data_IF_480871947364
#
_entry.id   IF_480871947364
#
_cell.length_a   1.000
_cell.length_b   1.000
_cell.length_c   1.000
_cell.angle_alpha   90.00
_cell.angle_beta   90.00
_cell.angle_gamma   90.00
#
_symmetry.space_group_name_H-M   'P 1'
#
loop_
_entity.id
_entity.type
_entity.pdbx_description
1 polymer ?
#
# COMPACT_ATOMS: atom_id res chain seq x y z
N UNK A 1 6.14 -1.67 6.91
CA UNK A 1 5.83 -0.19 7.22
C UNK A 1 6.77 0.57 7.04
N UNK A 2 7.80 0.38 7.66
CA UNK A 2 8.76 1.55 8.09
C UNK A 2 9.29 2.04 6.93
N UNK A 3 9.84 0.77 5.59
CA UNK A 3 10.80 0.90 4.58
C UNK A 3 9.52 1.47 3.19
N UNK A 4 8.52 1.82 3.84
CA UNK A 4 7.14 1.60 2.66
C UNK A 4 6.66 3.28 2.86
N UNK A 5 7.08 3.79 4.58
CA UNK A 5 6.84 4.95 4.75
C UNK A 5 8.37 6.09 3.93
N UNK A 6 9.15 5.51 4.49
CA UNK A 6 10.26 6.06 4.07
C UNK A 6 10.74 6.35 2.51
N UNK A 7 9.86 5.27 1.79
CA UNK A 7 9.80 5.40 0.28
C UNK A 7 8.47 6.70 -0.55
N UNK A 8 7.42 6.75 0.59
CA UNK A 8 6.51 7.64 0.11
C UNK A 8 6.90 8.93 0.01
N UNK A 9 7.71 9.48 0.85
CA UNK A 9 8.34 10.70 0.96
C UNK A 9 7.84 12.02 1.62
N UNK A 10 6.38 11.72 1.83
CA UNK A 10 5.89 12.04 2.50
C UNK A 10 5.21 11.66 3.39
N UNK A 11 4.54 11.83 4.97
CA UNK A 11 4.27 11.53 6.18
C UNK A 11 2.39 11.18 5.22
N UNK A 12 1.82 9.87 5.90
CA UNK A 12 0.14 9.83 4.79
C UNK A 12 -0.42 10.60 5.96
N UNK A 13 -1.47 11.57 5.50
CA UNK A 13 -2.54 12.11 6.13
C UNK A 13 -3.29 11.10 7.21
N UNK A 14 -4.11 10.07 6.53
CA UNK A 14 -5.02 9.36 6.83
C UNK A 14 -4.08 7.85 6.66
N UNK A 15 -4.15 6.59 7.66
CA UNK A 15 -3.71 5.68 7.33
C UNK A 15 -5.22 4.39 7.53
N UNK A 16 -5.04 4.04 6.45
CA UNK A 16 -6.10 2.65 6.02
C UNK A 16 -5.18 1.43 6.42
N UNK A 17 -5.64 0.91 7.30
CA UNK A 17 -5.17 -0.74 7.15
C UNK A 17 -6.69 -1.82 7.07
N UNK A 18 -6.53 -3.42 7.36
CA UNK A 18 -7.50 -4.20 7.41
C UNK A 18 -7.85 -3.88 9.15
N UNK A 19 -8.73 -5.11 9.91
CA UNK A 19 -8.81 -5.22 11.53
C UNK A 19 -8.31 -5.84 12.17
N UNK A 20 -6.61 -6.56 11.29
CA UNK A 20 -5.67 -7.52 12.67
C UNK A 20 -4.95 -6.59 13.27
N UNK A 21 -4.78 -6.82 14.74
CA UNK A 21 -4.50 -6.24 15.38
C UNK A 21 -2.89 -5.33 15.40
N UNK A 22 -2.21 -6.37 14.35
CA UNK A 22 -0.80 -6.34 13.95
C UNK A 22 -0.74 -4.79 14.06
N UNK A 23 -1.61 -4.27 12.97
CA UNK A 23 -1.31 -3.25 12.43
C UNK A 23 -1.44 -1.85 13.26
N UNK A 24 -2.68 -1.82 14.70
CA UNK A 24 -2.44 -1.23 15.93
C UNK A 24 -1.13 -1.02 16.40
N UNK A 25 -0.77 -2.66 16.98
CA UNK A 25 0.49 -2.34 17.31
C UNK A 25 1.62 -2.01 16.66
N UNK A 26 1.96 -1.63 15.09
CA UNK A 26 3.32 -1.24 14.70
C UNK A 26 2.76 0.07 14.50
N UNK A 27 1.43 0.46 14.48
CA UNK A 27 1.41 2.07 14.30
C UNK A 27 1.81 2.83 15.56
N UNK A 28 1.60 2.45 16.67
CA UNK A 28 1.79 2.71 17.90
C UNK A 28 3.25 2.66 18.48
N UNK A 29 4.04 1.69 18.14
CA UNK A 29 5.25 1.48 17.89
C UNK A 29 6.47 2.46 16.68
N UNK A 30 5.33 2.73 15.62
CA UNK A 30 5.94 3.75 14.88
C UNK A 30 5.96 4.99 14.93
N UNK A 31 4.77 5.43 16.48
CA UNK A 31 4.43 6.91 16.73
C UNK A 31 3.76 7.28 15.77
N UNK A 32 3.22 7.36 14.85
CA UNK A 32 2.45 7.57 13.96
C UNK A 32 0.60 8.13 14.88
N UNK A 33 0.48 9.55 14.81
CA UNK A 33 -0.31 10.22 15.03
C UNK A 33 -1.46 10.67 14.24
N UNK A 34 -1.64 9.82 13.03
CA UNK A 34 -2.36 10.24 11.90
C UNK A 34 -3.37 9.44 12.13
N UNK A 35 -4.69 9.69 11.34
CA UNK A 35 -6.11 9.46 11.95
C UNK A 35 -5.73 7.82 10.67
N UNK A 36 -6.86 6.83 11.63
CA UNK A 36 -6.26 5.16 11.43
C UNK A 36 -7.75 4.60 11.42
N UNK A 37 -8.48 4.51 9.94
CA UNK A 37 -9.72 4.10 9.40
C UNK A 37 -9.56 2.72 9.38
N UNK A 38 -10.19 1.65 9.76
CA UNK A 38 -10.03 0.89 9.67
C UNK A 38 -11.68 -0.24 9.22
N UNK A 39 -11.76 -0.43 7.74
CA UNK A 39 -12.94 -0.74 7.65
C UNK A 39 -12.56 -1.47 5.98
N UNK A 40 -13.40 -2.98 5.86
CA UNK A 40 -13.25 -3.28 4.38
C UNK A 40 -13.02 -3.08 3.50
N UNK A 41 -14.70 -1.97 3.28
CA UNK A 41 -14.42 -0.98 1.44
C UNK A 41 -13.16 -0.66 1.51
N UNK A 42 -12.58 0.35 2.50
CA UNK A 42 -11.69 1.44 2.44
C UNK A 42 -10.27 0.62 2.24
N UNK A 43 -9.80 -0.93 2.33
CA UNK A 43 -8.79 -1.06 2.13
C UNK A 43 -8.87 -1.56 0.60
N UNK A 44 -9.78 -1.87 -0.11
CA UNK A 44 -9.86 -2.62 -1.56
C UNK A 44 -8.78 -2.02 -2.51
N UNK A 45 -8.12 -1.05 -2.35
CA UNK A 45 -7.09 -0.65 -2.97
C UNK A 45 -5.69 -1.36 -2.65
N UNK A 46 -5.67 -0.96 -1.56
CA UNK A 46 -4.34 -1.96 -0.75
C UNK A 46 -4.58 -3.75 -1.60
N UNK A 47 -5.59 -4.04 -1.21
CA UNK A 47 -6.04 -5.88 -1.31
C UNK A 47 -5.91 -5.76 -3.05
N UNK A 48 -6.53 -4.96 -3.62
CA UNK A 48 -6.66 -5.91 -5.21
C UNK A 48 -5.39 -5.19 -5.45
N UNK A 49 -4.08 -4.37 -5.13
CA UNK A 49 -2.87 -4.35 -5.33
C UNK A 49 -2.04 -5.57 -5.58
N UNK A 50 -2.80 -6.35 -4.47
CA UNK A 50 -1.77 -8.09 -4.26
C UNK A 50 -2.32 -8.97 -5.11
N UNK A 51 -3.52 -8.52 -5.88
CA UNK A 51 -4.00 -9.64 -7.26
C UNK A 51 -3.03 -9.88 -8.25
N UNK A 52 -2.43 -9.34 -9.21
CA UNK A 52 -0.97 -9.69 -9.63
C UNK A 52 -0.04 -11.01 -8.84
N UNK A 53 0.36 -10.20 -7.82
CA UNK A 53 1.13 -11.02 -6.72
C UNK A 53 0.32 -12.37 -6.31
N UNK A 54 -0.37 -12.39 -5.84
CA UNK A 54 -1.53 -14.20 -5.72
C UNK A 54 -1.79 -14.40 -6.82
N UNK A 55 -2.03 -13.89 -7.84
CA UNK A 55 -1.89 -14.82 -8.76
C UNK A 55 -0.85 -15.72 -9.83
N UNK A 56 0.62 -14.99 -9.91
CA UNK A 56 1.76 -14.98 -10.06
C UNK A 56 1.96 -16.39 -8.80
N UNK A 57 1.98 -16.05 -7.78
CA UNK A 57 2.37 -17.09 -6.42
C UNK A 57 1.09 -18.43 -6.51
N UNK A 58 -0.30 -18.46 -7.45
CA UNK A 58 -0.83 -19.57 -7.41
C UNK A 58 -0.20 -20.56 -8.69
N UNK A 59 0.06 -20.04 -9.94
CA UNK A 59 0.45 -20.14 -10.99
C UNK A 59 1.63 -20.33 -10.78
N UNK A 60 2.89 -20.49 -9.96
CA UNK A 60 3.82 -21.11 -10.15
C UNK A 60 3.87 -22.03 -8.57
N UNK A 61 2.57 -22.31 -8.26
CA UNK A 61 3.08 -23.18 -6.81
C UNK A 61 3.67 -22.78 -5.29
N UNK A 62 3.60 -21.72 -5.49
CA UNK A 62 4.25 -20.76 -4.33
C UNK A 62 5.36 -20.27 -5.08
N UNK A 63 6.21 -18.99 -4.24
CA UNK A 63 7.34 -18.87 -4.68
C UNK A 63 8.20 -19.47 -3.99
N UNK A 64 9.56 -20.42 -4.81
CA UNK A 64 10.53 -21.01 -4.49
C UNK A 64 11.55 -20.62 -3.32
N UNK A 65 11.60 -19.46 -3.23
CA UNK A 65 12.20 -18.78 -2.36
C UNK A 65 11.52 -16.73 -2.49
N UNK A 66 12.33 -16.39 -1.21
CA UNK A 66 12.12 -14.78 -0.54
C UNK A 66 12.92 -13.84 -1.89
N UNK A 67 13.95 -14.24 -2.29
CA UNK A 67 14.71 -13.33 -3.37
C UNK A 67 14.20 -13.83 -5.08
N UNK A 68 13.18 -15.18 -5.15
CA UNK A 68 12.62 -15.19 -5.73
C UNK A 68 10.96 -13.95 -5.76
N UNK A 69 10.14 -14.13 -4.84
CA UNK A 69 9.68 -12.86 -4.74
C UNK A 69 9.94 -11.89 -4.53
N UNK A 70 11.00 -11.40 -3.58
CA UNK A 70 11.65 -9.85 -4.19
C UNK A 70 11.43 -9.67 -5.54
N UNK A 71 12.57 -10.36 -6.56
CA UNK A 71 12.69 -9.93 -7.63
C UNK A 71 11.16 -9.63 -8.59
N UNK A 72 10.58 -10.71 -8.25
CA UNK A 72 8.94 -10.79 -9.07
C UNK A 72 8.24 -8.89 -8.93
N UNK A 73 8.20 -9.13 -6.94
CA UNK A 73 7.95 -7.64 -6.94
C UNK A 73 8.50 -6.59 -7.17
N UNK A 74 9.89 -6.36 -7.63
CA UNK A 74 10.95 -5.48 -8.19
C UNK A 74 10.44 -5.35 -9.07
N UNK A 75 10.02 -6.08 -10.63
CA UNK A 75 9.90 -5.37 -11.59
C UNK A 75 8.15 -5.10 -11.68
N UNK A 76 7.56 -5.98 -11.23
CA UNK A 76 6.04 -5.71 -11.48
C UNK A 76 5.49 -4.34 -10.51
N UNK A 77 6.19 -4.15 -9.33
CA UNK A 77 5.78 -2.73 -8.71
C UNK A 77 6.11 -1.73 -9.46
N UNK A 78 6.79 -1.41 -10.62
CA UNK A 78 7.25 -0.33 -11.29
C UNK A 78 6.01 -0.06 -12.85
N UNK A 79 5.98 -1.39 -13.03
CA UNK A 79 4.95 -1.31 -13.87
C UNK A 79 3.82 -1.07 -13.45
N UNK A 80 2.81 -1.52 -12.18
CA UNK A 80 1.72 -1.32 -11.73
C UNK A 80 1.45 -0.20 -11.13
N UNK A 81 3.21 0.57 -10.77
CA UNK A 81 2.86 2.23 -10.24
C UNK A 81 2.54 3.06 -11.90
N UNK A 82 3.03 2.48 -13.27
CA UNK A 82 3.01 3.39 -14.25
C UNK A 82 1.70 3.32 -14.38
N UNK A 83 0.90 2.50 -14.50
CA UNK A 83 -0.53 2.69 -14.56
C UNK A 83 -1.41 3.01 -13.65
N UNK A 84 -0.92 3.85 -12.79
CA UNK A 84 -1.93 4.46 -11.32
C UNK A 84 -1.68 6.15 -11.82
N UNK A 85 -3.13 6.08 -12.50
CA UNK A 85 -3.63 7.43 -13.01
C UNK A 85 -4.07 8.00 -11.89
N UNK A 86 -3.45 9.04 -11.34
CA UNK A 86 -3.90 10.17 -10.01
C UNK A 86 -4.92 10.63 -10.55
N UNK A 87 -6.59 10.31 -10.03
CA UNK A 87 -7.76 11.45 -10.09
C UNK A 87 -7.91 12.70 -10.21
N UNK A 88 -7.46 13.25 -11.46
CA UNK A 88 -7.60 15.04 -11.35
C UNK A 88 -8.28 15.54 -10.84
N UNK A 89 -8.01 15.83 -9.59
CA UNK A 89 -9.27 16.23 -8.76
C UNK A 89 -9.18 16.58 -7.35
N UNK A 90 -7.53 15.87 -7.09
CA UNK A 90 -7.67 15.87 -5.24
C UNK A 90 -6.18 17.62 -5.54
N UNK A 91 -6.42 17.84 -6.36
CA UNK A 91 -5.49 19.15 -6.63
C UNK A 91 -5.85 20.71 -6.86
N UNK A 92 -6.98 21.12 -6.88
CA UNK A 92 -8.01 22.66 -7.29
C UNK A 92 -9.47 22.78 -5.78
N UNK A 93 -8.76 23.18 -4.82
CA UNK A 93 -9.73 23.57 -4.24
C UNK A 93 -8.69 24.56 -3.13
N UNK A 94 -7.80 25.16 -3.45
CA UNK A 94 -7.10 26.38 -2.53
C UNK A 94 -7.36 27.39 -3.57
N UNK A 95 -7.85 28.42 -3.58
CA UNK A 95 -7.67 29.74 -3.89
C UNK A 95 -9.21 30.33 -4.04
N UNK A 96 -9.79 31.36 -2.98
CA UNK A 96 -10.62 32.45 -3.05
C UNK A 96 -10.81 32.90 -1.99
N UNK A 97 -10.04 34.30 -1.79
CA UNK A 97 -11.12 34.81 -0.45
C UNK A 97 -10.81 34.80 0.56
#
# INVERSE_FOLDING_TARGET
>A
MKKLLKSAGTPPRVMITDKLRSYGAARAKMGFHVEHRQHQALNNRAENSHQPTRRRERITKRFKSSHQAQRFLSVHDQVANLFHIPYPGAGAMRDFG
#
